data_IF_502515241219
#
_entry.id   IF_502515241219
#
_cell.length_a   1.000
_cell.length_b   1.000
_cell.length_c   1.000
_cell.angle_alpha   90.00
_cell.angle_beta   90.00
_cell.angle_gamma   90.00
#
_symmetry.space_group_name_H-M   'P 1'
#
loop_
_entity.id
_entity.type
_entity.pdbx_description
1 polymer ?
#
# COMPACT_ATOMS: atom_id res chain seq x y z
N UNK A 1 11.01 -0.45 -9.03
CA UNK A 1 10.34 -1.73 -8.87
C UNK A 1 8.93 -1.53 -8.55
N UNK A 2 7.82 -2.17 -9.27
CA UNK A 2 6.38 -1.57 -8.27
C UNK A 2 5.75 -3.21 -8.20
N UNK A 3 5.08 -3.06 -7.26
CA UNK A 3 4.11 -3.94 -6.54
C UNK A 3 2.40 -3.08 -6.09
N UNK A 4 1.77 -4.37 -6.48
CA UNK A 4 0.18 -3.93 -6.28
C UNK A 4 -0.43 -4.91 -4.42
N UNK A 5 -0.97 -4.23 -4.24
CA UNK A 5 -1.32 -4.30 -2.52
C UNK A 5 -2.56 -4.15 -2.49
N UNK A 6 -3.32 -5.23 -1.82
CA UNK A 6 -4.75 -4.70 -1.42
C UNK A 6 -4.48 -3.75 -0.57
N UNK A 7 -5.59 -2.83 -0.12
CA UNK A 7 -5.68 -1.90 1.28
C UNK A 7 -6.65 -2.60 2.12
N UNK A 8 -6.14 -2.84 3.60
CA UNK A 8 -6.93 -3.92 3.81
C UNK A 8 -8.05 -3.01 4.85
N UNK A 9 -7.95 -1.97 4.97
CA UNK A 9 -8.85 -0.88 5.70
C UNK A 9 -9.48 0.12 4.30
N UNK A 10 -10.51 -0.20 3.14
CA UNK A 10 -10.37 1.30 2.12
C UNK A 10 -11.52 1.90 3.09
N UNK A 11 -12.13 1.68 3.50
CA UNK A 11 -13.20 2.64 4.42
C UNK A 11 -12.53 3.84 5.09
N UNK A 12 -11.34 3.31 5.94
CA UNK A 12 -10.27 4.67 6.66
C UNK A 12 -9.52 5.30 5.54
N UNK A 13 -9.59 5.08 4.07
CA UNK A 13 -8.55 5.89 3.86
C UNK A 13 -9.22 6.42 1.89
N UNK A 14 -10.98 6.39 2.00
CA UNK A 14 -11.59 6.35 0.97
C UNK A 14 -12.68 7.16 0.79
N UNK A 15 -12.76 8.04 2.04
CA UNK A 15 -14.38 8.34 2.77
C UNK A 15 -15.10 8.55 1.78
N UNK A 16 -14.42 9.34 0.26
CA UNK A 16 -15.46 10.14 -0.77
C UNK A 16 -16.20 8.52 -1.50
N UNK A 17 -14.98 7.62 -1.89
CA UNK A 17 -15.23 6.45 -2.88
C UNK A 17 -16.40 5.26 -1.80
N UNK A 18 -16.24 5.60 -0.62
CA UNK A 18 -17.44 4.84 0.67
C UNK A 18 -18.35 5.34 0.10
N UNK A 19 -18.65 6.63 0.34
CA UNK A 19 -19.92 7.49 0.61
C UNK A 19 -20.43 7.53 -0.80
N UNK A 20 -20.03 6.91 -2.21
CA UNK A 20 -20.43 7.13 -3.51
C UNK A 20 -21.07 5.73 -3.78
N UNK A 21 -20.05 4.74 -2.92
CA UNK A 21 -20.25 3.21 -3.79
C UNK A 21 -20.41 2.18 -2.31
N UNK A 22 -20.91 3.02 -1.00
CA UNK A 22 -21.26 2.30 0.04
C UNK A 22 -19.92 1.49 0.55
N UNK A 23 -20.05 0.80 1.61
CA UNK A 23 -19.16 -0.04 2.44
C UNK A 23 -18.25 -0.73 1.57
N UNK A 24 -18.35 -1.52 0.58
CA UNK A 24 -18.18 -2.50 -0.61
C UNK A 24 -17.10 -2.50 -1.57
N UNK A 25 -16.41 -1.05 -1.08
CA UNK A 25 -15.02 -1.18 -2.07
C UNK A 25 -13.92 -1.48 -1.43
N UNK A 26 -13.55 -2.09 -2.73
CA UNK A 26 -11.99 -2.84 -3.19
C UNK A 26 -11.16 -1.80 -3.28
N UNK A 27 -10.49 -1.62 -2.57
CA UNK A 27 -9.13 -0.77 -2.80
C UNK A 27 -7.32 -1.55 -3.21
N UNK A 28 -6.98 -0.91 -3.79
CA UNK A 28 -5.47 -1.35 -4.55
C UNK A 28 -4.45 0.03 -4.54
N UNK A 29 -3.42 -0.43 -3.97
CA UNK A 29 -2.19 0.44 -3.61
C UNK A 29 -1.31 0.49 -4.85
N UNK A 30 -0.47 1.02 -5.36
CA UNK A 30 0.51 1.09 -5.79
C UNK A 30 2.01 1.35 -5.09
N UNK A 31 2.51 0.08 -4.82
CA UNK A 31 3.61 -0.08 -3.59
C UNK A 31 5.22 0.23 -4.17
N UNK A 32 5.78 1.21 -4.49
CA UNK A 32 7.54 1.09 -5.12
C UNK A 32 8.55 1.00 -4.54
N UNK A 33 9.45 0.54 -4.71
CA UNK A 33 10.92 0.66 -4.43
C UNK A 33 11.28 2.19 -4.03
N UNK A 34 12.35 2.28 -3.51
CA UNK A 34 12.84 3.61 -3.20
C UNK A 34 14.19 3.55 -3.53
N UNK A 35 15.25 4.71 -3.14
CA UNK A 35 17.05 4.98 -3.57
C UNK A 35 17.26 3.42 -3.40
N UNK A 36 17.99 3.30 -3.62
CA UNK A 36 18.81 1.26 -3.68
C UNK A 36 18.32 0.22 -3.93
N UNK A 37 16.94 0.52 -4.89
CA UNK A 37 16.20 -0.35 -4.69
C UNK A 37 15.31 -1.34 -3.93
N UNK A 38 15.09 -0.37 -2.37
CA UNK A 38 14.88 -0.84 -1.05
C UNK A 38 13.25 -0.80 -1.33
N UNK A 39 12.55 -2.01 -0.85
CA UNK A 39 10.77 -1.71 -0.58
C UNK A 39 10.36 -1.22 0.99
N UNK A 40 9.21 -0.80 1.07
CA UNK A 40 8.85 -0.48 2.34
C UNK A 40 8.71 -1.65 3.70
N UNK A 41 9.25 -2.88 3.27
CA UNK A 41 9.06 -3.54 4.39
C UNK A 41 10.77 -4.06 4.53
N UNK A 42 11.62 -3.83 3.37
CA UNK A 42 12.51 -4.06 3.82
C UNK A 42 13.75 -2.80 5.32
N UNK A 43 14.40 -3.40 6.30
CA UNK A 43 15.06 -2.26 7.15
C UNK A 43 15.70 -0.94 6.07
N UNK A 44 15.80 0.11 6.77
CA UNK A 44 16.29 1.16 5.95
C UNK A 44 15.49 1.54 4.68
N UNK A 45 14.62 1.16 4.32
CA UNK A 45 13.50 2.24 3.25
C UNK A 45 13.69 3.33 3.74
N UNK A 46 13.80 4.58 2.78
CA UNK A 46 13.68 5.71 2.40
C UNK A 46 14.83 6.41 3.66
N UNK A 47 15.76 5.55 4.31
CA UNK A 47 16.79 6.35 5.32
C UNK A 47 15.42 6.40 6.65
N UNK A 48 14.91 5.29 7.24
CA UNK A 48 13.75 5.62 8.16
C UNK A 48 12.74 6.58 7.96
N UNK A 49 12.83 7.43 6.94
CA UNK A 49 12.12 8.35 6.94
C UNK A 49 10.20 8.15 6.63
N UNK A 50 9.98 6.65 6.19
CA UNK A 50 8.59 6.36 5.73
C UNK A 50 7.78 7.41 4.70
N UNK A 51 8.47 7.84 3.88
CA UNK A 51 7.73 8.33 2.68
C UNK A 51 6.51 7.93 1.97
N UNK A 52 6.27 6.47 2.15
CA UNK A 52 5.36 5.88 1.58
C UNK A 52 4.59 4.97 2.46
N UNK A 53 3.24 5.06 2.67
CA UNK A 53 2.54 4.46 3.71
C UNK A 53 2.13 3.31 3.18
N UNK A 54 2.14 2.16 3.90
CA UNK A 54 1.90 0.96 3.32
C UNK A 54 0.35 0.72 3.69
N UNK A 55 -0.73 0.60 3.31
CA UNK A 55 -2.01 0.38 3.86
C UNK A 55 -2.69 -1.38 3.72
N UNK A 56 -2.25 -1.92 4.14
CA UNK A 56 -2.16 -3.39 3.57
C UNK A 56 -1.09 -4.12 3.87
N UNK A 57 -1.30 -5.71 3.90
CA UNK A 57 -0.49 -6.60 4.33
C UNK A 57 -0.05 -7.17 2.56
N UNK A 58 1.37 -6.62 2.34
CA UNK A 58 2.48 -7.47 1.25
C UNK A 58 2.25 -9.14 1.05
N UNK A 59 1.18 -8.87 -0.09
CA UNK A 59 0.95 -10.53 -0.49
C UNK A 59 2.47 -11.04 -0.59
N UNK A 60 2.36 -12.45 -0.22
CA UNK A 60 3.35 -13.74 -0.84
C UNK A 60 3.38 -13.22 -2.20
N UNK A 61 4.63 -13.20 -2.93
CA UNK A 61 4.89 -13.17 -4.50
C UNK A 61 4.13 -14.54 -4.42
N UNK A 62 2.91 -14.88 -5.34
CA UNK A 62 2.67 -15.94 -5.51
C UNK A 62 3.91 -16.40 -6.70
N UNK A 63 4.30 -17.87 -6.66
CA UNK A 63 5.56 -18.72 -6.75
C UNK A 63 5.59 -18.78 -7.93
#
# INVERSE_FOLDING_TARGET
MVEVVAIEYPDAHMDTATVIYSSTVKALQLVWTYRRSRWPWEPGFNDGRSIQPVLGVRSTPNS
#
